data_IF_043108867479
#
_entry.id   IF_043108867479
#
_cell.length_a   1.000
_cell.length_b   1.000
_cell.length_c   1.000
_cell.angle_alpha   90.00
_cell.angle_beta   90.00
_cell.angle_gamma   90.00
#
_symmetry.space_group_name_H-M   'P 1'
#
loop_
_entity.id
_entity.type
_entity.pdbx_description
1 polymer ?
#
# COMPACT_ATOMS: atom_id res chain seq x y z
N UNK A 1 -1.53 -6.64 -10.87
CA UNK A 1 -1.40 -7.18 -9.44
C UNK A 1 -0.28 -6.27 -9.00
N UNK A 2 -0.38 -5.94 -7.61
CA UNK A 2 0.48 -5.19 -6.50
C UNK A 2 1.14 -6.18 -5.84
N UNK A 3 2.42 -6.05 -5.03
CA UNK A 3 3.31 -6.95 -4.29
C UNK A 3 3.68 -5.92 -3.14
N UNK A 4 3.42 -6.35 -2.24
CA UNK A 4 3.95 -5.34 -0.77
C UNK A 4 5.29 -5.90 -0.95
N UNK A 5 6.51 -4.99 -1.04
CA UNK A 5 7.93 -5.06 -0.85
C UNK A 5 8.59 -5.10 0.99
N UNK A 6 9.42 -5.95 0.91
CA UNK A 6 9.77 -5.46 2.35
C UNK A 6 10.37 -3.68 2.75
N UNK A 7 11.43 -3.24 1.77
CA UNK A 7 11.42 -2.02 2.08
C UNK A 7 11.99 -1.26 0.92
N UNK A 8 12.31 -0.05 1.13
CA UNK A 8 12.12 1.27 -0.11
C UNK A 8 13.57 0.40 -0.71
N UNK A 9 14.43 -0.76 -0.83
CA UNK A 9 15.56 -1.14 -1.24
C UNK A 9 15.54 -0.55 -2.84
N UNK A 10 16.04 0.30 -3.63
CA UNK A 10 15.61 0.55 -5.07
C UNK A 10 15.67 -0.49 -6.07
N UNK A 11 17.21 -1.12 -6.04
CA UNK A 11 17.05 -2.69 -6.85
C UNK A 11 16.26 -3.63 -6.69
N UNK A 12 15.86 -3.57 -5.45
CA UNK A 12 14.41 -4.84 -5.02
C UNK A 12 13.46 -4.52 -5.75
N UNK A 13 13.22 -3.40 -5.63
CA UNK A 13 11.64 -2.56 -6.30
C UNK A 13 11.81 -2.55 -7.94
N UNK A 14 13.18 -2.48 -8.47
CA UNK A 14 13.12 -1.96 -10.13
C UNK A 14 13.18 -3.39 -10.22
N UNK A 15 13.82 -4.40 -10.03
CA UNK A 15 13.46 -6.06 -9.79
C UNK A 15 12.21 -6.47 -10.09
N UNK A 16 11.47 -5.95 -8.97
CA UNK A 16 10.02 -6.36 -8.82
C UNK A 16 8.86 -5.85 -10.04
N UNK A 17 9.38 -4.67 -10.17
CA UNK A 17 8.86 -4.07 -11.41
C UNK A 17 9.37 -4.88 -12.74
N UNK A 18 10.38 -5.13 -13.00
CA UNK A 18 10.84 -5.69 -14.31
C UNK A 18 10.17 -7.29 -14.57
N UNK A 19 9.28 -7.60 -13.36
CA UNK A 19 8.61 -8.75 -13.21
C UNK A 19 7.09 -8.95 -13.95
N UNK A 20 6.91 -7.03 -14.44
CA UNK A 20 5.69 -7.46 -14.91
C UNK A 20 4.65 -6.74 -14.04
N UNK A 21 5.05 -6.11 -12.61
CA UNK A 21 3.85 -5.82 -11.92
C UNK A 21 3.46 -4.80 -12.17
N UNK A 22 2.17 -4.20 -11.81
CA UNK A 22 1.43 -2.91 -12.05
C UNK A 22 1.62 -2.38 -10.70
N UNK A 23 2.45 -2.26 -10.01
CA UNK A 23 2.60 -1.79 -8.64
C UNK A 23 3.25 -1.92 -7.71
N UNK A 24 3.76 -1.07 -6.70
CA UNK A 24 4.04 -2.49 -4.85
C UNK A 24 3.31 -1.27 -4.30
N UNK A 25 3.34 -2.38 -2.87
CA UNK A 25 3.93 -1.42 -1.73
C UNK A 25 4.46 -1.33 -0.75
N UNK A 26 4.73 -0.11 -0.30
CA UNK A 26 6.42 -0.76 0.28
C UNK A 26 6.01 -0.17 1.87
N UNK A 27 6.11 -0.85 3.31
CA UNK A 27 5.86 -0.78 4.19
C UNK A 27 7.06 0.50 4.87
N UNK A 28 6.16 1.27 6.34
CA UNK A 28 6.86 2.11 6.87
C UNK A 28 7.82 2.95 6.54
N UNK A 29 7.02 3.88 5.64
CA UNK A 29 7.47 5.14 5.00
C UNK A 29 7.38 6.26 6.24
N UNK A 30 7.91 7.11 6.07
CA UNK A 30 8.13 7.68 8.05
C UNK A 30 8.42 9.25 7.19
N UNK A 31 9.06 9.40 5.94
CA UNK A 31 9.49 10.68 5.39
C UNK A 31 9.26 10.88 3.82
N UNK A 32 9.33 12.22 3.80
CA UNK A 32 9.43 12.55 1.96
C UNK A 32 10.40 11.67 1.08
N UNK A 33 11.35 12.19 1.84
CA UNK A 33 13.00 11.41 1.39
C UNK A 33 12.76 9.67 0.84
N UNK A 34 12.24 9.14 1.75
CA UNK A 34 11.96 7.90 1.52
C UNK A 34 10.68 7.49 0.52
N UNK A 35 9.92 8.16 0.57
CA UNK A 35 8.58 8.25 -0.59
C UNK A 35 9.35 9.03 -1.82
N UNK A 36 9.87 10.18 -2.27
CA UNK A 36 10.91 10.28 -3.15
C UNK A 36 11.76 8.72 -4.01
N UNK A 37 12.56 8.55 -2.70
CA UNK A 37 13.40 7.49 -3.18
C UNK A 37 12.52 6.01 -3.43
N UNK A 38 11.38 5.63 -3.43
CA UNK A 38 10.54 4.73 -3.78
C UNK A 38 9.93 4.88 -5.24
N UNK A 39 9.18 6.09 -5.33
CA UNK A 39 8.52 6.88 -6.95
C UNK A 39 10.22 6.51 -7.76
N UNK A 40 11.22 7.12 -7.34
CA UNK A 40 12.83 6.84 -8.44
C UNK A 40 13.06 5.96 -8.83
N UNK A 41 12.77 4.52 -7.75
CA UNK A 41 12.67 3.37 -7.77
C UNK A 41 11.91 2.73 -8.78
N UNK A 42 10.43 3.27 -8.87
CA UNK A 42 9.17 2.91 -10.01
C UNK A 42 9.44 3.37 -11.19
N UNK A 43 9.70 4.56 -10.59
CA UNK A 43 9.15 5.77 -12.48
C UNK A 43 10.48 5.34 -13.18
N UNK A 44 10.22 5.57 -14.32
CA UNK A 44 11.37 5.84 -15.29
C UNK A 44 11.39 7.36 -15.93
N UNK A 45 12.33 7.77 -16.18
CA UNK A 45 13.02 8.98 -16.33
C UNK A 45 11.62 9.66 -17.42
N UNK A 46 11.40 11.17 -17.17
CA UNK A 46 11.87 11.85 -16.39
C UNK A 46 11.47 11.71 -15.21
N UNK A 47 10.26 11.29 -14.55
CA UNK A 47 9.15 10.62 -13.47
C UNK A 47 10.18 10.88 -12.07
N UNK A 48 11.22 9.56 -12.77
CA UNK A 48 11.88 9.04 -11.93
C UNK A 48 13.34 8.51 -12.71
N UNK A 49 14.24 7.63 -11.56
CA UNK A 49 15.49 7.19 -12.26
C UNK A 49 15.41 5.54 -12.72
N UNK A 50 14.45 4.98 -12.27
CA UNK A 50 14.33 3.46 -12.35
C UNK A 50 15.30 3.18 -13.59
N UNK A 51 16.09 1.98 -13.63
CA UNK A 51 17.05 1.45 -14.94
C UNK A 51 15.91 1.02 -15.85
N UNK A 52 16.45 1.62 -17.24
CA UNK A 52 15.22 1.26 -18.32
C UNK A 52 16.66 -0.14 -19.26
N UNK A 53 15.54 -1.34 -19.15
CA UNK A 53 15.97 -2.48 -20.21
C UNK A 53 14.43 -2.57 -20.51
N UNK A 54 14.83 -2.40 -21.95
CA UNK A 54 13.37 -2.93 -22.85
C UNK A 54 13.13 -4.49 -23.77
N UNK A 55 13.94 -5.68 -23.18
CA UNK A 55 13.60 -6.53 -23.46
C UNK A 55 13.67 -7.41 -21.49
N UNK A 56 12.92 -6.84 -20.88
CA UNK A 56 12.20 -7.15 -19.74
C UNK A 56 11.07 -7.83 -19.63
N UNK A 57 10.39 -8.66 -18.82
CA UNK A 57 9.38 -9.42 -18.96
C UNK A 57 8.19 -7.88 -18.73
N UNK A 58 8.35 -6.75 -17.74
CA UNK A 58 7.49 -5.89 -18.14
C UNK A 58 7.62 -5.02 -19.63
N UNK A 59 8.44 -5.29 -20.42
CA UNK A 59 8.40 -4.63 -21.59
C UNK A 59 7.88 -5.19 -22.22
N UNK A 60 7.29 -6.62 -22.21
CA UNK A 60 6.65 -7.68 -23.08
C UNK A 60 8.02 -8.36 -23.94
N UNK A 61 8.73 -8.17 -23.20
CA UNK A 61 10.45 -8.42 -23.90
C UNK A 61 10.50 -7.49 -25.36
N UNK A 62 10.50 -6.52 -25.55
CA UNK A 62 10.27 -5.69 -26.32
C UNK A 62 9.66 -6.34 -27.75
N UNK A 63 8.45 -6.87 -27.59
CA UNK A 63 7.76 -7.32 -28.92
C UNK A 63 6.73 -6.48 -28.99
N UNK A 64 6.06 -5.82 -28.42
CA UNK A 64 4.45 -5.22 -28.50
C UNK A 64 4.86 -3.84 -28.55
N UNK A 65 5.90 -2.95 -27.59
CA UNK A 65 5.70 -1.50 -27.32
C UNK A 65 7.43 -1.17 -27.95
N UNK A 66 6.86 0.27 -28.72
CA UNK A 66 8.23 0.55 -29.04
C UNK A 66 9.78 1.00 -27.54
N UNK A 67 10.35 0.67 -27.50
CA UNK A 67 11.39 1.26 -26.71
C UNK A 67 11.36 2.17 -26.18
N UNK A 68 10.52 3.37 -27.09
CA UNK A 68 10.40 4.94 -26.64
C UNK A 68 9.05 4.74 -25.73
N UNK A 69 8.03 4.08 -26.16
CA UNK A 69 6.56 4.32 -25.89
C UNK A 69 6.29 3.28 -24.31
N UNK A 70 7.05 2.87 -24.53
CA UNK A 70 7.38 1.53 -23.52
C UNK A 70 7.16 2.41 -21.61
N UNK A 71 8.36 3.67 -21.43
CA UNK A 71 8.27 3.64 -20.13
C UNK A 71 7.47 5.04 -19.78
N UNK A 72 7.07 5.26 -21.07
CA UNK A 72 6.02 6.67 -20.86
C UNK A 72 4.90 5.85 -20.32
N UNK A 73 3.99 4.81 -20.84
CA UNK A 73 3.35 4.03 -20.93
C UNK A 73 3.25 3.29 -19.45
N UNK A 74 4.59 2.97 -18.96
CA UNK A 74 4.71 2.42 -17.54
C UNK A 74 4.85 3.12 -16.58
N UNK A 75 5.24 4.50 -17.11
CA UNK A 75 4.97 5.53 -15.50
C UNK A 75 3.40 6.06 -15.27
N UNK A 76 2.63 6.09 -16.46
CA UNK A 76 1.63 6.14 -16.17
C UNK A 76 0.66 5.36 -15.76
N UNK A 77 0.92 4.20 -16.14
CA UNK A 77 -0.01 2.74 -15.67
C UNK A 77 0.38 2.12 -14.08
N UNK A 78 1.86 1.94 -13.73
CA UNK A 78 2.36 2.01 -12.51
C UNK A 78 1.82 2.60 -11.21
N UNK A 79 1.29 2.02 -10.28
CA UNK A 79 0.60 2.16 -9.27
C UNK A 79 2.14 2.23 -7.69
N UNK A 80 2.17 3.28 -7.11
CA UNK A 80 2.83 3.46 -5.67
C UNK A 80 1.62 3.32 -5.06
N UNK A 81 2.27 2.31 -3.88
CA UNK A 81 1.17 2.96 -2.87
C UNK A 81 3.03 2.85 -1.78
N UNK A 82 2.08 2.94 -0.60
CA UNK A 82 2.97 3.43 0.69
C UNK A 82 2.04 2.74 1.59
N UNK A 83 3.09 2.24 2.73
CA UNK A 83 1.94 2.43 4.14
C UNK A 83 2.60 3.34 5.11
N UNK A 84 2.10 4.23 5.98
CA UNK A 84 2.33 4.98 7.19
C UNK A 84 1.55 3.67 8.13
N UNK A 85 2.70 3.69 8.73
CA UNK A 85 2.94 3.07 9.69
C UNK A 85 3.57 3.03 11.61
N UNK A 86 3.15 4.50 11.67
CA UNK A 86 4.11 4.73 12.99
C UNK A 86 3.91 6.29 12.91
N UNK A 87 3.82 7.16 14.50
CA UNK A 87 4.46 7.92 14.87
C UNK A 87 4.76 9.22 13.60
N UNK A 88 5.43 8.86 13.94
CA UNK A 88 6.35 9.82 12.75
C UNK A 88 5.94 10.11 11.82
N UNK A 89 5.88 8.89 11.08
CA UNK A 89 5.20 8.68 9.50
C UNK A 89 3.70 9.68 9.47
N UNK A 90 3.08 9.31 10.53
CA UNK A 90 2.06 10.28 10.34
C UNK A 90 2.11 11.98 11.26
N UNK A 91 3.12 12.08 11.85
CA UNK A 91 3.78 13.53 11.93
C UNK A 91 3.84 14.07 10.09
N UNK A 92 4.50 13.12 9.58
CA UNK A 92 5.27 13.78 8.49
C UNK A 92 4.23 13.61 7.62
N UNK A 93 3.20 13.16 7.37
CA UNK A 93 1.83 12.77 6.72
C UNK A 93 1.75 13.74 5.33
N UNK A 94 1.86 14.93 5.70
CA UNK A 94 1.38 16.16 4.44
C UNK A 94 2.74 16.46 3.86
N UNK A 95 4.02 16.29 4.44
CA UNK A 95 4.71 16.10 3.64
C UNK A 95 4.94 14.88 2.34
N UNK A 96 4.92 14.08 2.83
CA UNK A 96 4.74 13.01 2.09
C UNK A 96 3.43 12.89 1.46
N UNK A 97 2.08 13.57 1.28
CA UNK A 97 1.03 13.17 0.57
C UNK A 97 1.14 14.39 -0.51
N UNK A 98 2.31 15.37 -0.66
CA UNK A 98 2.76 16.24 -1.67
C UNK A 98 3.13 16.25 -3.04
N UNK A 99 3.90 14.66 -2.73
CA UNK A 99 4.35 14.27 -4.16
C UNK A 99 3.49 13.49 -4.63
N UNK A 100 3.48 13.99 -6.09
CA UNK A 100 1.97 13.75 -6.83
C UNK A 100 2.26 11.82 -7.47
N UNK A 101 2.88 11.36 -7.62
CA UNK A 101 3.46 10.03 -8.02
C UNK A 101 2.72 9.23 -7.02
N UNK A 102 2.34 9.68 -5.75
CA UNK A 102 2.17 8.67 -4.87
C UNK A 102 0.59 8.47 -4.90
N UNK A 103 -0.25 6.80 -5.38
CA UNK A 103 -1.12 6.86 -5.94
C UNK A 103 -2.05 6.56 -4.41
N UNK A 104 -1.53 5.93 -3.61
CA UNK A 104 -2.15 5.42 -2.79
C UNK A 104 -1.58 5.00 -1.58
N UNK A 105 -2.28 5.54 -0.52
CA UNK A 105 -1.48 5.53 0.90
C UNK A 105 -2.51 4.62 1.90
N UNK A 106 -1.70 3.35 2.66
CA UNK A 106 -2.39 2.97 3.33
C UNK A 106 -2.08 3.39 4.89
N UNK A 107 -2.81 2.91 5.98
CA UNK A 107 -1.69 3.01 7.81
C UNK A 107 -2.18 1.95 8.21
N UNK A 108 -0.98 1.25 8.60
CA UNK A 108 -1.11 0.16 9.18
C UNK A 108 -1.79 0.47 10.85
N UNK A 109 -2.69 -0.06 11.54
CA UNK A 109 -3.01 0.36 12.88
C UNK A 109 -2.59 -0.48 13.63
N UNK A 110 -2.06 -1.87 13.41
CA UNK A 110 -1.30 -2.67 14.64
C UNK A 110 0.44 -2.20 15.05
N UNK A 111 0.90 -1.44 13.79
CA UNK A 111 2.27 -0.77 13.95
C UNK A 111 1.99 0.64 14.40
N UNK A 112 1.12 1.11 13.87
CA UNK A 112 0.85 2.51 14.63
C UNK A 112 0.47 2.58 16.45
N UNK A 113 -0.20 1.52 16.74
CA UNK A 113 -0.37 1.22 18.24
C UNK A 113 1.26 0.99 18.79
N UNK A 114 1.65 0.32 18.07
CA UNK A 114 3.29 -0.39 18.76
C UNK A 114 4.18 0.91 18.94
N UNK A 115 3.67 1.89 17.78
CA UNK A 115 4.66 3.08 17.54
C UNK A 115 4.44 4.08 18.61
N UNK A 116 3.02 4.27 19.61
CA UNK A 116 2.59 4.51 20.34
C UNK A 116 2.86 3.98 21.46
N UNK A 117 3.50 3.24 21.72
CA UNK A 117 3.92 2.34 22.94
C UNK A 117 3.14 1.58 23.33
N UNK A 118 1.65 1.25 22.62
CA UNK A 118 0.40 0.17 22.96
C UNK A 118 0.32 -0.47 21.92
N UNK A 119 1.20 -1.44 21.94
CA UNK A 119 1.30 -2.71 20.84
C UNK A 119 -0.03 -3.49 20.97
N UNK A 120 -0.93 -3.33 19.80
CA UNK A 120 -2.36 -4.65 20.03
C UNK A 120 -3.05 -3.96 20.29
N UNK A 121 -3.53 -2.37 20.97
CA UNK A 121 -4.42 -1.47 20.79
C UNK A 121 -4.45 -0.16 19.86
N UNK A 122 -4.91 -1.02 18.77
CA UNK A 122 -5.41 0.52 17.86
C UNK A 122 -6.61 1.02 18.25
N UNK A 123 -7.64 0.99 19.03
CA UNK A 123 -8.88 1.48 19.31
C UNK A 123 -8.36 2.45 20.70
N UNK A 124 -7.07 2.12 21.38
CA UNK A 124 -7.11 2.99 22.02
C UNK A 124 -7.19 4.74 21.90
N UNK A 125 -7.79 5.46 23.04
CA UNK A 125 -8.64 6.63 22.17
C UNK A 125 -7.48 7.58 21.40
N UNK A 126 -6.38 7.64 21.70
CA UNK A 126 -5.15 8.96 20.86
C UNK A 126 -4.90 7.87 19.65
N UNK A 127 -4.40 6.31 19.76
CA UNK A 127 -4.05 5.60 18.58
C UNK A 127 -5.11 6.03 17.82
N UNK A 128 -6.23 5.65 17.82
CA UNK A 128 -7.60 5.87 17.43
C UNK A 128 -7.72 7.56 16.29
N UNK A 129 -7.48 8.61 17.20
CA UNK A 129 -7.61 9.82 17.03
C UNK A 129 -6.68 9.94 15.52
N UNK A 130 -5.18 9.91 16.22
CA UNK A 130 -4.41 10.06 14.77
C UNK A 130 -4.05 8.93 13.61
N UNK A 131 -5.28 7.76 13.82
CA UNK A 131 -5.34 7.01 12.41
C UNK A 131 -6.42 7.84 11.75
N UNK A 132 -7.42 8.16 12.50
CA UNK A 132 -8.70 9.32 11.59
C UNK A 132 -8.31 9.84 10.76
N UNK A 133 -7.38 11.06 11.87
CA UNK A 133 -6.66 12.19 11.60
C UNK A 133 -5.77 11.61 9.65
N UNK A 134 -4.80 10.89 10.29
CA UNK A 134 -4.25 10.30 8.80
C UNK A 134 -5.05 10.08 7.87
N UNK A 135 -6.45 9.28 8.19
CA UNK A 135 -7.19 8.57 7.24
C UNK A 135 -8.06 10.13 6.50
N UNK A 136 -8.12 11.12 7.29
CA UNK A 136 -8.66 12.25 6.52
C UNK A 136 -7.76 13.14 5.51
N UNK A 137 -6.87 13.55 6.04
CA UNK A 137 -5.42 13.89 5.69
C UNK A 137 -5.08 13.14 3.83
N UNK A 138 -5.63 11.71 3.94
CA UNK A 138 -5.17 11.21 2.54
C UNK A 138 -6.59 11.38 1.64
N UNK A 139 -7.40 11.31 2.45
CA UNK A 139 -8.97 11.45 1.58
C UNK A 139 -9.06 12.68 0.88
N UNK A 140 -8.61 14.41 2.01
CA UNK A 140 -8.42 15.54 1.56
C UNK A 140 -7.38 15.73 0.36
N UNK A 141 -6.34 14.89 0.68
CA UNK A 141 -5.13 14.96 -0.25
C UNK A 141 -5.93 14.60 -2.13
N UNK A 142 -6.85 14.25 -2.14
CA UNK A 142 -7.13 13.41 -3.37
C UNK A 142 -6.60 11.99 -3.35
N UNK A 143 -5.81 11.69 -2.95
CA UNK A 143 -4.84 10.12 -2.93
C UNK A 143 -6.02 9.37 -2.45
N UNK A 144 -5.76 7.76 -3.22
CA UNK A 144 -6.89 6.60 -2.45
C UNK A 144 -6.40 6.49 -0.89
N UNK A 145 -7.04 6.42 -0.57
CA UNK A 145 -7.11 5.53 0.80
C UNK A 145 -7.16 3.91 0.71
N UNK A 146 -6.43 3.05 1.19
CA UNK A 146 -6.19 1.78 1.10
C UNK A 146 -6.98 1.12 2.54
N UNK A 147 -7.47 0.84 2.83
CA UNK A 147 -7.80 0.20 4.42
C UNK A 147 -8.41 -1.05 4.48
N UNK A 148 -8.11 -1.47 5.54
CA UNK A 148 -8.53 -2.85 5.59
C UNK A 148 -9.72 -3.52 6.68
N UNK A 149 -10.99 -4.05 5.94
CA UNK A 149 -11.93 -4.41 6.80
C UNK A 149 -11.91 -6.20 6.75
N UNK A 150 -13.17 -6.44 7.76
CA UNK A 150 -13.24 -7.87 8.58
C UNK A 150 -15.16 -7.95 7.62
N UNK A 151 -15.73 -7.08 7.52
CA UNK A 151 -16.90 -7.51 7.22
C UNK A 151 -17.31 -6.27 6.02
N UNK A 152 -18.76 -6.87 5.30
CA UNK A 152 -19.31 -5.76 4.45
C UNK A 152 -19.60 -4.46 5.10
N UNK A 153 -20.51 -4.55 6.44
CA UNK A 153 -20.83 -3.18 6.85
C UNK A 153 -20.02 -1.97 6.96
N UNK A 154 -18.82 -2.84 7.51
CA UNK A 154 -17.18 -1.95 7.76
C UNK A 154 -17.11 -1.30 6.47
N UNK A 155 -16.89 -1.98 5.53
CA UNK A 155 -16.57 -1.59 4.22
C UNK A 155 -17.41 -0.73 3.56
N UNK A 156 -18.75 -0.89 3.55
CA UNK A 156 -20.19 0.24 3.23
C UNK A 156 -19.87 1.45 3.83
N UNK A 157 -19.66 1.48 5.01
CA UNK A 157 -19.57 2.35 6.06
C UNK A 157 -17.90 3.46 5.46
N UNK A 158 -16.93 2.64 5.35
CA UNK A 158 -15.81 3.51 4.81
C UNK A 158 -16.05 3.86 2.86
N UNK A 159 -16.36 3.24 2.26
CA UNK A 159 -17.01 4.32 1.06
C UNK A 159 -17.88 4.92 1.23
N UNK A 160 -18.71 4.90 2.05
CA UNK A 160 -19.42 6.74 2.56
C UNK A 160 -18.37 7.86 2.87
N UNK A 161 -17.00 7.50 3.81
CA UNK A 161 -16.50 7.77 4.17
C UNK A 161 -15.27 8.80 2.97
N UNK A 162 -15.31 8.09 1.77
CA UNK A 162 -14.26 8.51 0.84
C UNK A 162 -13.07 7.68 0.59
N UNK A 163 -13.36 5.73 0.82
CA UNK A 163 -12.02 5.08 0.46
C UNK A 163 -12.37 4.28 -0.69
N UNK A 164 -11.62 4.07 -1.38
CA UNK A 164 -11.67 3.51 -2.79
C UNK A 164 -10.84 2.18 -2.64
N UNK A 165 -10.06 1.83 -2.16
CA UNK A 165 -9.14 0.42 -1.86
C UNK A 165 -9.23 0.29 -0.81
N UNK A 166 -9.74 -1.46 -0.91
CA UNK A 166 -9.68 -2.62 0.19
C UNK A 166 -9.08 -3.27 0.26
N UNK A 167 -8.73 -3.60 1.14
CA UNK A 167 -7.67 -5.06 1.67
C UNK A 167 -8.53 -5.87 2.54
N UNK A 168 -8.98 -7.05 1.89
CA UNK A 168 -10.17 -8.24 2.73
C UNK A 168 -9.33 -9.25 2.98
N UNK A 169 -8.96 -9.28 4.11
CA UNK A 169 -8.64 -10.60 4.87
C UNK A 169 -6.94 -10.73 4.15
N UNK A 170 -7.15 -12.30 4.37
CA UNK A 170 -5.60 -12.70 4.10
C UNK A 170 -6.24 -14.24 4.05
N UNK A 171 -5.54 -15.08 3.01
CA UNK A 171 -5.80 -16.68 2.41
C UNK A 171 -5.79 -17.24 3.78
N UNK A 172 -4.34 -16.71 4.88
CA UNK A 172 -4.35 -17.41 6.25
C UNK A 172 -5.69 -17.58 7.11
N UNK A 173 -6.19 -16.27 7.29
CA UNK A 173 -7.56 -16.10 8.01
C UNK A 173 -8.39 -16.49 7.72
N UNK A 174 -9.02 -16.34 6.06
CA UNK A 174 -9.96 -17.23 5.53
C UNK A 174 -10.22 -18.38 5.86
N UNK A 175 -8.65 -19.56 5.54
CA UNK A 175 -8.48 -20.58 5.94
C UNK A 175 -9.04 -21.42 7.26
N UNK A 176 -8.02 -20.34 8.49
CA UNK A 176 -8.11 -20.58 9.51
C UNK A 176 -9.61 -20.19 10.27
N UNK A 177 -9.75 -19.56 9.77
CA UNK A 177 -12.00 -18.98 10.26
C UNK A 177 -12.48 -20.35 9.84
N UNK A 178 -12.31 -20.80 8.69
CA UNK A 178 -13.54 -21.84 7.77
C UNK A 178 -12.77 -22.83 9.01
N UNK A 179 -11.91 -23.36 9.24
CA UNK A 179 -11.70 -24.57 10.34
C UNK A 179 -12.03 -24.49 11.63
N UNK A 180 -11.53 -23.01 12.40
CA UNK A 180 -12.45 -22.77 13.09
C UNK A 180 -14.08 -23.02 13.73
N UNK A 181 -14.69 -22.56 12.59
CA UNK A 181 -16.20 -22.88 12.07
C UNK A 181 -16.56 -24.33 12.74
N UNK A 182 -16.18 -24.88 11.23
CA UNK A 182 -16.33 -26.34 11.51
C UNK A 182 -16.02 -27.05 12.87
N UNK A 183 -14.91 -26.75 13.35
CA UNK A 183 -14.51 -27.27 14.60
C UNK A 183 -15.52 -27.16 15.67
N UNK A 184 -16.08 -25.75 15.77
CA UNK A 184 -16.99 -25.27 16.56
C UNK A 184 -18.61 -26.15 16.29
N UNK A 185 -18.85 -26.34 15.08
CA UNK A 185 -19.54 -26.76 14.45
C UNK A 185 -19.82 -28.59 15.08
N UNK A 186 -19.11 -29.14 15.15
CA UNK A 186 -18.75 -30.57 15.63
C UNK A 186 -18.84 -30.54 17.07
N UNK A 187 -18.13 -30.21 17.70
CA UNK A 187 -17.92 -29.48 19.47
C UNK A 187 -19.83 -29.09 19.81
N UNK A 188 -20.26 -28.69 19.42
CA UNK A 188 -21.71 -28.52 19.56
C UNK A 188 -22.29 -29.68 19.23
N UNK A 189 -22.45 -30.15 18.71
CA UNK A 189 -23.21 -31.80 18.11
C UNK A 189 -22.77 -32.44 19.51
N UNK A 190 -21.86 -32.55 19.71
CA UNK A 190 -20.95 -33.82 20.65
C UNK A 190 -21.47 -33.58 22.37
#
# INVERSE_FOLDING_TARGET
MVIRVPNEEAARVAQMMDCQLQGIKIPHVETKEQALAIVNAVKYAPVGTRGFCPITRAADYGFTASPADYPVRANRDSVVSIMVETKRGLENLDEILSIPEIDVVAIGPSDVSASYGLPGQPDHPVVKAAIEEGQRKIIASGKCLCDLYKNPEQAKKAIQSGVRMFQIGSPLQLLSGGFKELIQGVKARM
#
